data_IF_265513696929
#
_entry.id   IF_265513696929
#
_cell.length_a   1.000
_cell.length_b   1.000
_cell.length_c   1.000
_cell.angle_alpha   90.00
_cell.angle_beta   90.00
_cell.angle_gamma   90.00
#
_symmetry.space_group_name_H-M   'P 1'
#
loop_
_entity.id
_entity.type
_entity.pdbx_description
1 polymer ?
#
# COMPACT_ATOMS: atom_id res chain seq x y z
N UNK A 1 -31.26 1.12 21.13
CA UNK A 1 -31.07 0.46 20.12
C UNK A 1 -30.63 1.49 18.50
N UNK A 2 -30.66 3.03 18.80
CA UNK A 2 -30.52 3.58 17.65
C UNK A 2 -28.49 3.42 17.32
N UNK A 3 -27.63 3.61 18.44
CA UNK A 3 -26.35 3.52 18.42
C UNK A 3 -25.99 2.20 17.48
N UNK A 4 -27.10 0.86 17.62
CA UNK A 4 -26.61 -0.32 17.31
C UNK A 4 -26.85 -0.31 15.73
N UNK A 5 -27.76 0.17 15.43
CA UNK A 5 -27.90 0.61 14.01
C UNK A 5 -26.57 1.53 13.17
N UNK A 6 -26.20 2.30 13.93
CA UNK A 6 -25.63 3.30 13.59
C UNK A 6 -24.21 2.65 13.22
N UNK A 7 -23.94 1.54 14.47
CA UNK A 7 -22.22 1.14 14.37
C UNK A 7 -22.68 -0.60 13.29
N UNK A 8 -23.57 -0.71 12.99
CA UNK A 8 -23.84 -2.22 12.03
C UNK A 8 -24.15 -1.05 10.51
N UNK A 9 -24.79 0.13 10.19
CA UNK A 9 -24.47 1.02 9.04
C UNK A 9 -22.67 1.48 8.59
N UNK A 10 -22.27 2.06 9.92
CA UNK A 10 -21.11 2.24 9.38
C UNK A 10 -20.22 0.77 9.05
N UNK A 11 -20.34 -0.74 10.04
CA UNK A 11 -19.60 -1.28 9.02
C UNK A 11 -19.96 -1.98 7.95
N UNK A 12 -21.26 -1.94 7.62
CA UNK A 12 -21.51 -1.80 6.16
C UNK A 12 -20.77 -1.09 5.23
N UNK A 13 -20.86 0.26 5.52
CA UNK A 13 -20.07 1.14 4.51
C UNK A 13 -18.76 0.92 4.27
N UNK A 14 -17.80 0.04 6.03
CA UNK A 14 -16.43 0.24 5.76
C UNK A 14 -16.23 -1.24 5.16
N UNK A 15 -17.29 -2.22 4.98
CA UNK A 15 -17.22 -3.48 4.21
C UNK A 15 -17.46 -3.27 2.58
N UNK A 16 -18.47 -2.38 2.45
CA UNK A 16 -18.73 -1.76 1.12
C UNK A 16 -17.75 -0.95 0.49
N UNK A 17 -17.42 -0.11 1.27
CA UNK A 17 -15.98 0.96 0.60
C UNK A 17 -14.83 -0.33 0.75
N UNK A 18 -15.00 -1.65 0.78
CA UNK A 18 -13.47 -2.34 1.15
C UNK A 18 -13.61 -3.18 -0.61
N UNK A 19 -14.90 -3.86 -0.67
CA UNK A 19 -15.73 -4.67 -1.49
C UNK A 19 -15.59 -3.28 -3.14
N UNK A 20 -15.98 -2.27 -2.97
CA UNK A 20 -15.58 -1.56 -3.77
C UNK A 20 -14.45 -0.91 -4.09
N UNK A 21 -13.63 -0.68 -3.14
CA UNK A 21 -12.10 -0.36 -3.06
C UNK A 21 -11.25 -1.69 -4.31
N UNK A 22 -11.50 -2.71 -3.57
CA UNK A 22 -11.68 -4.25 -4.34
C UNK A 22 -11.89 -4.64 -5.98
N UNK A 23 -12.95 -3.26 -5.91
CA UNK A 23 -13.64 -3.96 -7.21
C UNK A 23 -13.22 -2.86 -8.04
N UNK A 24 -13.00 -1.70 -7.95
CA UNK A 24 -12.28 -0.67 -8.46
C UNK A 24 -10.69 -1.11 -9.10
N UNK A 25 -10.44 -1.72 -8.22
CA UNK A 25 -9.08 -2.76 -8.11
C UNK A 25 -8.71 -3.30 -9.28
N UNK A 26 -9.94 -3.93 -9.67
CA UNK A 26 -10.13 -5.66 -10.92
C UNK A 26 -10.64 -4.96 -12.16
N UNK A 27 -11.22 -3.37 -12.23
CA UNK A 27 -12.22 -3.16 -12.94
C UNK A 27 -11.73 -3.51 -14.41
N UNK A 28 -10.38 -3.10 -14.60
CA UNK A 28 -9.93 -2.87 -16.15
C UNK A 28 -8.86 -4.06 -15.67
N UNK A 29 -8.96 -5.18 -16.90
CA UNK A 29 -8.58 -6.34 -16.93
C UNK A 29 -7.14 -6.55 -17.43
N UNK A 30 -5.96 -5.46 -16.85
CA UNK A 30 -4.51 -5.33 -16.64
C UNK A 30 -4.01 -5.93 -15.20
N UNK A 31 -4.15 -7.11 -15.06
CA UNK A 31 -3.65 -7.84 -14.12
C UNK A 31 -2.52 -7.43 -13.65
N UNK A 32 -1.62 -6.93 -13.89
CA UNK A 32 -0.69 -6.44 -13.29
C UNK A 32 -0.46 -6.41 -12.04
N UNK A 33 0.86 -7.23 -11.26
CA UNK A 33 0.41 -6.84 -10.00
C UNK A 33 1.26 -5.23 -9.43
N UNK A 34 2.05 -4.97 -10.70
CA UNK A 34 2.24 -3.23 -10.13
C UNK A 34 1.58 -2.32 -10.61
N UNK A 35 0.49 -2.57 -11.52
CA UNK A 35 -0.16 -2.01 -11.99
C UNK A 35 -1.22 -1.85 -10.34
N UNK A 36 -1.89 -2.81 -10.01
CA UNK A 36 -2.53 -2.95 -8.88
C UNK A 36 -1.86 -2.57 -7.62
N UNK A 37 -0.80 -2.55 -7.45
CA UNK A 37 0.20 -2.06 -6.17
C UNK A 37 -0.04 -0.45 -6.55
N UNK A 38 0.35 0.06 -7.64
CA UNK A 38 0.15 1.50 -8.46
C UNK A 38 -1.43 2.12 -7.70
N UNK A 39 -2.66 1.58 -8.12
CA UNK A 39 -3.52 1.98 -7.77
C UNK A 39 -3.98 1.71 -6.23
N UNK A 40 -3.63 1.09 -5.25
CA UNK A 40 -4.03 0.72 -4.32
C UNK A 40 -3.06 1.71 -3.64
N UNK A 41 -1.78 2.30 -3.74
CA UNK A 41 -0.81 3.36 -3.08
C UNK A 41 -2.01 4.61 -3.66
N UNK A 42 -2.53 5.13 -5.08
CA UNK A 42 -3.07 6.20 -5.17
C UNK A 42 -4.18 5.91 -4.40
N UNK A 43 -5.37 5.36 -3.96
CA UNK A 43 -6.15 5.20 -3.32
C UNK A 43 -5.58 5.62 -1.91
N UNK A 44 -4.67 4.88 -1.50
CA UNK A 44 -4.24 5.02 0.35
C UNK A 44 -3.85 6.94 0.52
N UNK A 45 -2.85 7.23 -0.94
CA UNK A 45 -2.60 8.95 -1.01
C UNK A 45 -4.05 9.81 -0.75
N UNK A 46 -4.70 9.13 -1.75
CA UNK A 46 -5.68 9.81 -1.05
C UNK A 46 -6.78 9.85 -0.06
N UNK A 47 -7.00 8.70 0.19
CA UNK A 47 -7.66 8.34 1.84
C UNK A 47 -6.32 9.26 2.94
N UNK A 48 -5.10 9.03 2.55
CA UNK A 48 -4.40 10.06 3.70
C UNK A 48 -4.66 11.64 3.68
N UNK A 49 -4.63 12.33 2.07
CA UNK A 49 -5.12 13.50 2.30
C UNK A 49 -6.70 13.67 2.39
N UNK A 50 -7.14 12.88 2.71
CA UNK A 50 -9.19 13.10 3.50
C UNK A 50 -8.61 13.29 4.50
N UNK A 51 -8.04 11.93 5.46
CA UNK A 51 -7.30 12.03 7.28
C UNK A 51 -6.81 13.63 7.61
N UNK A 52 -5.52 13.88 6.56
CA UNK A 52 -5.40 15.39 6.64
C UNK A 52 -6.31 16.26 7.31
N UNK A 53 -7.06 16.28 6.05
CA UNK A 53 -8.05 17.25 6.07
C UNK A 53 -9.30 17.23 7.30
N UNK A 54 -9.67 16.20 7.44
CA UNK A 54 -10.60 15.97 8.91
C UNK A 54 -9.53 16.38 10.31
N UNK A 55 -8.66 16.42 9.90
CA UNK A 55 -7.73 16.12 11.06
C UNK A 55 -7.59 17.86 11.31
N UNK A 56 -7.63 18.70 10.34
CA UNK A 56 -6.85 20.14 10.03
C UNK A 56 -8.58 20.93 10.41
N UNK A 57 -9.52 20.61 10.12
CA UNK A 57 -11.08 20.49 10.60
C UNK A 57 -11.39 20.31 12.13
N UNK A 58 -11.02 19.31 12.58
CA UNK A 58 -10.85 19.17 14.03
C UNK A 58 -10.32 19.95 14.43
N UNK A 59 -8.88 20.61 14.52
CA UNK A 59 -8.13 21.32 15.02
C UNK A 59 -8.76 22.95 15.00
N UNK A 60 -9.53 22.95 14.04
CA UNK A 60 -9.84 23.99 13.93
C UNK A 60 -11.72 24.31 14.55
N UNK A 61 -11.96 23.48 14.89
CA UNK A 61 -13.56 23.55 15.75
C UNK A 61 -13.09 22.95 17.06
N UNK A 62 -11.65 22.09 17.72
CA UNK A 62 -11.78 21.35 18.89
C UNK A 62 -10.76 21.97 19.37
N UNK A 63 -9.72 22.82 18.86
CA UNK A 63 -8.32 23.04 19.43
C UNK A 63 -7.48 22.22 19.06
N UNK A 64 -5.89 22.62 18.92
CA UNK A 64 -4.91 21.64 19.03
C UNK A 64 -4.74 21.00 19.94
N UNK A 65 -4.67 19.24 20.32
CA UNK A 65 -4.26 18.61 20.95
C UNK A 65 -5.39 17.77 21.76
N UNK A 66 -6.67 18.23 21.06
CA UNK A 66 -7.55 16.87 21.57
C UNK A 66 -7.17 15.83 21.39
N UNK A 67 -8.02 15.19 22.22
CA UNK A 67 -8.09 13.14 21.75
C UNK A 67 -8.25 13.17 20.78
N UNK A 68 -9.14 13.94 19.73
CA UNK A 68 -9.68 13.66 18.28
C UNK A 68 -8.52 14.00 17.35
N UNK A 69 -8.16 15.05 17.75
CA UNK A 69 -6.50 15.84 17.05
C UNK A 69 -5.92 15.01 16.85
N UNK A 70 -5.85 14.23 18.14
CA UNK A 70 -3.93 13.54 18.40
C UNK A 70 -4.37 11.91 17.96
N UNK A 71 -5.48 11.54 17.76
CA UNK A 71 -5.89 10.26 17.37
C UNK A 71 -5.92 10.21 15.92
N UNK A 72 -6.14 11.63 15.23
CA UNK A 72 -6.63 11.29 13.56
C UNK A 72 -4.93 11.64 13.19
N UNK A 73 -4.37 12.68 13.81
CA UNK A 73 -2.21 12.68 13.95
C UNK A 73 -1.96 11.44 13.65
N UNK A 74 -2.08 10.58 15.06
CA UNK A 74 -1.42 9.23 14.78
C UNK A 74 -2.17 8.53 13.82
N UNK A 75 -3.20 7.96 12.95
CA UNK A 75 -3.66 7.87 12.00
C UNK A 75 -2.65 8.32 10.86
N UNK A 76 -2.95 9.41 10.46
CA UNK A 76 -2.15 9.74 9.19
C UNK A 76 -0.83 9.64 9.77
N UNK A 77 0.00 9.40 10.58
CA UNK A 77 1.32 9.09 10.68
C UNK A 77 1.37 7.52 10.59
N UNK A 78 0.72 7.01 10.99
CA UNK A 78 0.80 5.29 10.96
C UNK A 78 0.47 5.05 9.03
N UNK A 79 -0.54 5.69 8.28
CA UNK A 79 -0.74 5.57 6.72
C UNK A 79 0.10 6.02 6.24
N UNK A 80 0.95 6.92 6.38
CA UNK A 80 2.01 7.32 5.78
C UNK A 80 3.11 6.42 5.77
N UNK A 81 3.55 6.07 7.04
CA UNK A 81 4.59 4.69 6.83
C UNK A 81 3.93 3.70 6.27
N UNK A 82 2.50 3.47 6.20
CA UNK A 82 2.30 2.06 5.38
C UNK A 82 2.43 2.26 3.71
N UNK A 83 2.16 3.66 3.71
CA UNK A 83 1.92 4.17 1.56
C UNK A 83 3.83 3.75 1.80
N UNK A 84 4.73 4.19 2.43
CA UNK A 84 5.86 4.18 2.19
C UNK A 84 6.46 2.69 2.27
N UNK A 85 6.31 1.72 2.73
CA UNK A 85 5.99 0.69 2.85
C UNK A 85 5.81 -0.04 1.12
N UNK A 86 4.61 0.42 1.14
CA UNK A 86 4.58 -0.15 0.02
C UNK A 86 5.01 0.89 -1.20
N UNK A 87 4.91 1.93 -1.49
CA UNK A 87 6.64 2.52 -2.26
C UNK A 87 7.56 1.87 -2.63
N UNK A 88 8.21 1.45 -0.86
CA UNK A 88 9.37 0.59 -1.16
C UNK A 88 8.90 -0.73 -1.88
N UNK A 89 8.05 -1.64 -1.68
CA UNK A 89 7.59 -2.93 -2.42
C UNK A 89 7.16 -2.69 -4.24
N UNK A 90 6.88 -1.59 -4.65
CA UNK A 90 6.66 -0.68 -6.00
C UNK A 90 8.05 -0.53 -6.43
N UNK A 91 8.98 -0.04 -5.56
CA UNK A 91 10.16 0.65 -6.35
C UNK A 91 11.12 -1.02 -6.06
N UNK A 92 10.97 -2.13 -5.42
CA UNK A 92 11.57 -3.47 -5.73
C UNK A 92 11.08 -4.39 -6.65
N UNK A 93 10.06 -4.54 -7.09
CA UNK A 93 9.65 -4.97 -8.52
C UNK A 93 9.91 -4.17 -9.80
N UNK A 94 9.99 -2.62 -9.41
CA UNK A 94 10.73 -2.19 -10.62
C UNK A 94 12.36 -2.38 -11.20
N UNK A 95 12.89 -2.12 -9.54
CA UNK A 95 14.43 -2.70 -9.75
C UNK A 95 14.28 -4.44 -10.52
N UNK A 96 13.78 -4.92 -9.91
CA UNK A 96 13.85 -6.77 -10.66
C UNK A 96 13.49 -6.70 -11.57
N UNK A 97 12.47 -6.05 -12.26
CA UNK A 97 12.31 -5.76 -13.70
C UNK A 97 13.09 -5.23 -14.96
N UNK A 98 14.14 -4.26 -13.93
CA UNK A 98 14.97 -3.74 -14.90
C UNK A 98 16.41 -4.74 -14.42
N UNK A 99 16.95 -5.33 -13.60
CA UNK A 99 18.13 -6.40 -13.50
C UNK A 99 17.37 -7.23 -14.44
N UNK A 100 16.03 -7.65 -14.55
CA UNK A 100 16.07 -8.78 -15.29
C UNK A 100 16.13 -8.21 -16.48
N UNK A 101 15.79 -7.00 -17.32
CA UNK A 101 15.94 -6.82 -18.55
C UNK A 101 17.27 -6.52 -18.94
N UNK A 102 17.69 -6.13 -18.32
CA UNK A 102 19.98 -5.59 -18.15
C UNK A 102 20.31 -6.86 -18.72
N UNK A 103 19.93 -8.26 -17.44
CA UNK A 103 20.53 -9.91 -17.42
C UNK A 103 20.43 -10.40 -19.08
N UNK A 104 19.31 -10.36 -19.36
CA UNK A 104 18.61 -10.93 -20.54
C UNK A 104 19.62 -9.99 -22.03
N UNK A 105 19.79 -8.99 -21.94
CA UNK A 105 20.06 -8.07 -22.81
C UNK A 105 19.39 -8.41 -24.18
N UNK A 106 18.12 -7.66 -24.03
CA UNK A 106 17.19 -7.63 -24.65
C UNK A 106 16.66 -6.51 -25.17
N UNK A 107 16.93 -6.20 -26.07
CA UNK A 107 16.88 -4.74 -26.78
C UNK A 107 15.76 -4.63 -27.64
N UNK A 108 14.69 -4.83 -26.78
CA UNK A 108 13.00 -4.61 -27.19
C UNK A 108 12.97 -3.54 -26.59
N UNK A 109 12.69 -2.46 -27.51
CA UNK A 109 12.31 -0.71 -27.70
C UNK A 109 11.16 -1.12 -26.81
N UNK A 110 9.97 -2.02 -27.06
CA UNK A 110 8.41 -1.93 -26.07
C UNK A 110 8.63 -2.36 -24.69
N UNK A 111 9.66 -3.07 -24.35
CA UNK A 111 10.55 -3.31 -22.91
C UNK A 111 10.53 -2.26 -21.89
N UNK A 112 11.94 -1.90 -23.09
CA UNK A 112 12.54 -0.40 -22.13
C UNK A 112 11.42 0.63 -22.00
N UNK A 113 10.52 1.25 -22.79
CA UNK A 113 9.22 2.32 -22.45
C UNK A 113 8.20 1.20 -21.42
N UNK A 114 8.23 0.56 -21.72
CA UNK A 114 7.10 -0.19 -20.11
C UNK A 114 8.21 -0.21 -19.09
N UNK A 115 9.23 -0.41 -18.96
CA UNK A 115 10.74 -0.01 -17.82
C UNK A 115 10.29 1.78 -17.32
N UNK A 116 10.66 2.50 -18.54
CA UNK A 116 10.90 3.94 -18.03
C UNK A 116 9.37 4.54 -17.39
N UNK A 117 8.17 3.54 -17.77
CA UNK A 117 6.91 4.28 -17.35
C UNK A 117 6.85 4.03 -16.20
N UNK A 118 7.24 2.24 -15.55
CA UNK A 118 7.62 1.93 -14.19
C UNK A 118 8.42 3.11 -13.18
N UNK A 119 9.33 3.17 -13.70
CA UNK A 119 10.05 4.20 -13.23
C UNK A 119 9.43 5.50 -12.75
N UNK A 120 9.12 5.95 -13.74
CA UNK A 120 8.40 7.57 -13.51
C UNK A 120 7.04 7.49 -12.51
N UNK A 121 6.80 6.28 -12.57
CA UNK A 121 5.57 5.69 -11.42
C UNK A 121 5.69 5.62 -9.68
N UNK A 122 6.92 5.15 -9.73
CA UNK A 122 7.74 4.55 -8.75
C UNK A 122 8.40 6.25 -8.24
N UNK A 123 8.88 6.90 -8.88
CA UNK A 123 9.23 8.75 -8.89
C UNK A 123 8.23 9.38 -8.51
N UNK A 124 6.71 9.57 -8.81
CA UNK A 124 5.83 10.19 -8.45
C UNK A 124 5.39 9.63 -7.58
N UNK A 125 5.50 8.12 -7.39
CA UNK A 125 4.74 8.03 -6.01
C UNK A 125 5.44 8.23 -4.88
N UNK A 126 7.08 8.31 -4.71
CA UNK A 126 7.71 8.83 -3.72
C UNK A 126 7.23 10.39 -3.27
N UNK A 127 7.41 11.13 -4.71
CA UNK A 127 7.37 13.03 -4.91
C UNK A 127 5.85 13.08 -3.60
N UNK A 128 4.44 12.06 -3.98
CA UNK A 128 3.89 12.09 -3.19
C UNK A 128 3.89 11.86 -1.99
N UNK A 129 4.48 11.02 -1.29
CA UNK A 129 4.75 10.69 -0.12
C UNK A 129 5.58 11.68 0.40
N UNK A 130 6.55 12.27 -0.01
CA UNK A 130 7.62 13.48 0.59
C UNK A 130 6.33 14.63 0.39
N UNK A 131 5.32 14.95 -0.18
CA UNK A 131 4.13 16.13 -0.32
C UNK A 131 3.45 15.74 1.03
N UNK A 132 3.26 14.69 1.00
CA UNK A 132 2.25 14.42 2.45
C UNK A 132 2.81 14.29 3.68
N UNK A 133 4.25 13.98 3.66
CA UNK A 133 5.23 14.72 4.77
C UNK A 133 5.61 15.91 4.95
N UNK A 134 5.75 16.73 3.87
CA UNK A 134 5.92 18.27 4.08
C UNK A 134 4.54 18.61 4.74
N UNK A 135 3.49 18.06 3.98
CA UNK A 135 2.03 18.75 5.24
C UNK A 135 2.20 18.60 6.86
N UNK A 136 2.49 17.58 7.09
CA UNK A 136 2.67 16.63 8.30
C UNK A 136 4.05 17.93 8.85
N UNK A 137 4.80 17.46 8.42
CA UNK A 137 6.43 18.70 8.81
C UNK A 137 6.14 19.92 9.07
N UNK A 138 5.46 20.51 8.26
CA UNK A 138 5.01 22.62 8.68
C UNK A 138 4.18 22.64 9.39
N UNK A 139 3.73 21.56 10.38
CA UNK A 139 3.13 21.40 11.87
C UNK A 139 4.10 21.44 13.04
N UNK A 140 5.16 20.03 12.47
CA UNK A 140 6.35 19.89 13.39
C UNK A 140 7.42 21.03 13.75
N UNK A 141 7.39 22.25 12.80
CA UNK A 141 8.27 22.85 12.28
C UNK A 141 8.11 24.38 13.52
N UNK A 142 6.21 24.65 13.64
CA UNK A 142 6.68 25.60 14.50
C UNK A 142 5.01 25.33 15.78
N UNK A 143 5.63 24.94 17.07
CA UNK A 143 4.76 24.76 18.05
C UNK A 143 4.78 23.24 19.03
N UNK A 144 6.16 22.99 19.11
CA UNK A 144 6.88 22.36 20.58
C UNK A 144 6.48 23.87 21.64
N UNK A 145 5.61 24.27 21.51
CA UNK A 145 5.49 25.34 22.77
C UNK A 145 4.91 24.06 23.61
N UNK A 146 5.66 23.76 24.39
CA UNK A 146 4.96 23.03 25.60
C UNK A 146 4.61 24.39 26.26
N UNK A 147 3.28 23.92 26.24
CA UNK A 147 2.53 25.04 27.39
C UNK A 147 3.18 25.32 28.42
N UNK A 148 4.29 26.54 28.64
CA UNK A 148 4.23 26.80 29.56
C UNK A 148 3.36 27.32 30.34
N UNK A 149 2.84 26.41 31.56
CA UNK A 149 1.93 26.76 32.27
C UNK A 149 2.13 28.00 32.98
N UNK A 150 1.32 28.74 32.78
CA UNK A 150 1.25 30.41 32.91
C UNK A 150 0.40 30.31 34.21
N UNK A 151 1.22 29.86 35.58
CA UNK A 151 0.81 30.65 36.73
C UNK A 151 0.74 32.02 36.73
N UNK A 152 0.29 32.40 36.61
CA UNK A 152 0.20 34.06 36.60
C UNK A 152 -1.36 34.53 37.26
N UNK A 153 -1.60 34.03 38.02
CA UNK A 153 -2.64 35.00 38.73
C UNK A 153 -2.31 34.68 40.16
N UNK A 154 -1.35 35.23 40.69
CA UNK A 154 -1.70 36.19 41.83
C UNK A 154 -2.38 35.63 43.21
N UNK A 155 -2.00 35.87 44.36
CA UNK A 155 -0.94 36.68 45.04
C UNK A 155 -0.51 36.54 46.08
N UNK A 156 0.53 36.94 46.70
CA UNK A 156 0.89 37.63 47.77
C UNK A 156 1.01 36.50 49.01
N UNK A 157 2.19 37.11 49.33
CA UNK A 157 2.85 36.49 50.80
C UNK A 157 3.25 35.01 51.94
N UNK A 158 4.10 35.46 52.39
CA UNK A 158 4.67 34.93 53.48
C UNK A 158 5.40 33.51 53.05
N UNK A 159 7.28 33.89 53.45
CA UNK A 159 8.16 33.38 54.18
C UNK A 159 7.58 32.67 55.45
N UNK A 160 7.19 31.04 55.20
CA UNK A 160 6.99 30.55 56.33
C UNK A 160 8.05 29.05 55.59
N UNK A 161 8.44 28.80 56.41
CA UNK A 161 9.77 27.79 56.30
C UNK A 161 8.67 25.94 56.24
N UNK A 162 8.96 25.62 54.85
CA UNK A 162 8.17 24.50 54.91
C UNK A 162 8.18 23.58 55.64
N UNK A 163 7.41 23.64 57.01
CA UNK A 163 6.87 21.66 57.63
C UNK A 163 6.48 21.37 56.74
N UNK A 164 7.13 19.62 56.72
CA UNK A 164 7.06 18.51 56.53
C UNK A 164 5.44 18.30 56.21
N UNK A 165 4.56 18.27 56.13
CA UNK A 165 3.24 18.17 55.96
C UNK A 165 2.63 16.68 56.92
N UNK A 166 2.22 17.14 58.03
CA UNK A 166 2.23 16.37 58.93
C UNK A 166 1.34 14.82 58.36
N UNK A 167 1.89 13.52 58.80
CA UNK A 167 1.22 12.53 58.21
C UNK A 167 -0.19 12.49 58.20
N UNK A 168 -1.09 13.07 59.21
CA UNK A 168 -2.42 12.77 59.45
C UNK A 168 -3.09 13.94 58.50
N UNK A 169 -2.58 14.84 57.18
CA UNK A 169 -3.46 16.00 56.47
C UNK A 169 -4.18 15.02 55.65
N UNK A 170 -5.23 14.92 55.66
CA UNK A 170 -6.86 14.39 54.97
C UNK A 170 -5.92 13.92 53.42
N UNK A 171 -5.77 14.93 52.76
CA UNK A 171 -4.72 15.35 51.16
C UNK A 171 -3.85 13.87 51.11
N UNK A 172 -2.94 13.28 52.26
CA UNK A 172 -1.97 12.34 52.02
C UNK A 172 -2.81 11.13 52.27
N UNK A 173 -3.34 10.67 52.76
CA UNK A 173 -5.16 10.09 52.58
C UNK A 173 -5.65 9.56 52.07
N UNK A 174 -5.96 10.40 51.13
CA UNK A 174 -6.12 10.79 49.93
C UNK A 174 -5.11 9.95 48.64
N UNK A 175 -4.12 10.66 48.83
CA UNK A 175 -3.06 9.96 47.77
C UNK A 175 -2.16 8.84 48.31
N UNK A 176 -2.67 8.41 49.70
CA UNK A 176 -2.10 6.64 49.86
C UNK A 176 -3.80 5.94 49.00
N UNK A 177 -4.70 6.34 49.05
CA UNK A 177 -6.22 5.57 48.61
C UNK A 177 -5.81 6.01 46.76
N UNK A 178 -5.33 6.91 46.66
CA UNK A 178 -4.90 6.65 44.76
C UNK A 178 -4.03 6.06 44.33
N UNK A 179 -2.89 5.86 45.36
CA UNK A 179 -1.75 5.34 44.93
C UNK A 179 -2.56 3.72 45.05
N UNK A 180 -2.71 2.82 46.01
CA UNK A 180 -3.06 1.56 45.90
C UNK A 180 -4.26 1.33 45.13
N UNK A 181 -4.84 2.27 44.20
CA UNK A 181 -5.82 2.14 42.95
C UNK A 181 -5.14 2.10 42.13
N UNK A 182 -4.29 2.88 41.96
CA UNK A 182 -3.28 3.09 40.71
C UNK A 182 -2.19 1.44 40.50
N UNK A 183 -2.13 1.35 42.03
CA UNK A 183 -1.70 0.03 42.01
C UNK A 183 -2.11 -1.39 41.09
N UNK A 184 -3.21 -1.37 41.58
CA UNK A 184 -4.46 -2.30 41.38
C UNK A 184 -4.78 -2.51 39.56
N UNK A 185 -4.40 -1.09 39.40
CA UNK A 185 -4.79 -0.98 37.73
C UNK A 185 -3.54 -1.21 36.89
N UNK A 186 -2.31 -0.87 37.49
CA UNK A 186 -0.81 -1.71 37.05
C UNK A 186 -0.64 -3.06 37.18
N UNK A 187 -1.25 -3.60 37.40
CA UNK A 187 -1.52 -5.15 38.20
C UNK A 187 -2.46 -5.42 36.81
N UNK A 188 -3.33 -4.78 36.67
CA UNK A 188 -4.57 -5.28 35.29
C UNK A 188 -3.77 -4.94 33.92
N UNK A 189 -3.16 -3.54 33.84
CA UNK A 189 -2.60 -3.50 32.93
C UNK A 189 -1.08 -4.26 32.28
N UNK A 190 -0.80 -4.32 33.34
CA UNK A 190 0.56 -5.67 33.47
C UNK A 190 0.61 -7.34 32.59
N UNK A 191 -0.86 -7.27 33.02
CA UNK A 191 -1.42 -8.95 32.68
C UNK A 191 -2.33 -8.89 31.42
N UNK A 192 -2.70 -7.63 30.85
CA UNK A 192 -3.32 -7.19 29.34
C UNK A 192 -1.85 -7.29 28.51
N UNK A 193 -0.71 -6.47 28.91
CA UNK A 193 0.54 -5.99 28.42
C UNK A 193 1.12 -7.53 27.96
N UNK A 194 0.81 -8.35 28.76
CA UNK A 194 1.54 -10.15 28.79
C UNK A 194 1.10 -10.99 27.60
N UNK A 195 -0.33 -10.33 27.64
CA UNK A 195 -1.43 -11.31 26.80
C UNK A 195 -0.99 -10.50 25.37
N UNK A 196 -1.07 -9.24 24.78
CA UNK A 196 -0.56 -8.13 23.89
C UNK A 196 0.77 -8.44 23.59
N UNK A 197 1.26 -8.68 24.65
CA UNK A 197 3.41 -9.30 24.16
C UNK A 197 3.03 -10.77 23.21
N UNK A 198 2.22 -11.94 23.94
CA UNK A 198 2.21 -12.75 23.47
C UNK A 198 1.79 -13.25 21.84
N UNK A 199 0.78 -12.51 21.56
CA UNK A 199 -0.65 -11.90 20.34
C UNK A 199 0.90 -11.55 19.25
N UNK A 200 1.20 -10.42 20.07
CA UNK A 200 2.51 -9.94 19.08
C UNK A 200 3.45 -10.77 18.60
N UNK A 201 3.67 -11.67 19.96
CA UNK A 201 5.21 -12.76 19.19
C UNK A 201 4.36 -13.64 17.97
N UNK A 202 3.31 -13.75 18.34
CA UNK A 202 2.40 -14.94 17.83
C UNK A 202 2.15 -14.15 16.28
N UNK A 203 1.60 -12.81 16.14
CA UNK A 203 1.81 -12.14 15.05
C UNK A 203 2.74 -12.16 14.34
N UNK A 204 4.01 -11.79 15.02
CA UNK A 204 5.46 -11.80 14.65
C UNK A 204 5.48 -13.16 13.93
N UNK A 205 5.55 -14.25 14.62
CA UNK A 205 5.63 -15.47 13.71
C UNK A 205 4.88 -15.67 12.77
N UNK A 206 3.95 -15.36 12.69
CA UNK A 206 2.87 -15.59 11.03
C UNK A 206 3.01 -14.46 10.12
N UNK A 207 3.48 -13.31 10.51
CA UNK A 207 4.03 -12.31 9.67
C UNK A 207 5.66 -12.88 9.02
N UNK A 208 6.25 -13.50 9.76
CA UNK A 208 7.63 -14.04 9.07
C UNK A 208 6.90 -15.61 8.27
N UNK A 209 6.13 -16.08 8.78
CA UNK A 209 5.07 -17.27 7.70
C UNK A 209 4.50 -17.02 6.37
N UNK A 210 3.90 -15.94 6.58
CA UNK A 210 3.58 -15.05 5.38
C UNK A 210 4.48 -14.83 4.53
N UNK A 211 5.70 -14.13 5.06
CA UNK A 211 6.73 -13.45 3.95
C UNK A 211 7.32 -14.99 3.38
N UNK A 212 7.77 -15.96 4.31
CA UNK A 212 8.22 -17.35 3.27
C UNK A 212 7.12 -17.28 2.47
N UNK A 213 5.66 -17.63 2.71
CA UNK A 213 4.61 -18.24 1.74
C UNK A 213 4.91 -17.13 0.87
N UNK A 214 4.50 -15.78 0.93
CA UNK A 214 4.69 -15.03 -0.17
C UNK A 214 5.95 -14.61 -1.21
N UNK A 215 7.02 -15.13 -0.55
CA UNK A 215 8.36 -15.44 -1.59
C UNK A 215 8.23 -16.53 -2.44
N UNK A 216 7.62 -17.48 -1.52
CA UNK A 216 7.30 -18.98 -2.76
C UNK A 216 6.33 -18.73 -3.36
N UNK A 217 4.90 -17.81 -3.56
CA UNK A 217 4.43 -17.77 -4.45
C UNK A 217 4.81 -16.24 -5.42
N UNK A 218 5.60 -15.75 -4.70
CA UNK A 218 6.54 -14.73 -5.84
C UNK A 218 7.00 -15.35 -7.34
N UNK A 219 8.24 -16.53 -6.39
CA UNK A 219 9.04 -17.03 -7.25
C UNK A 219 8.38 -18.16 -8.34
N UNK A 220 7.20 -18.72 -7.66
CA UNK A 220 5.93 -19.40 -8.76
C UNK A 220 5.37 -18.32 -9.62
N UNK A 221 5.10 -17.40 -9.44
CA UNK A 221 4.38 -16.18 -10.10
C UNK A 221 5.41 -15.87 -11.21
N UNK A 222 6.80 -16.09 -11.24
CA UNK A 222 7.77 -15.06 -11.89
C UNK A 222 8.14 -17.00 -12.91
N UNK A 223 8.22 -17.59 -11.77
CA UNK A 223 8.25 -19.28 -13.32
C UNK A 223 6.74 -19.15 -14.39
N UNK A 224 5.79 -18.61 -13.49
CA UNK A 224 4.52 -18.80 -14.32
C UNK A 224 4.82 -17.77 -15.62
N UNK A 225 5.24 -16.83 -15.39
CA UNK A 225 5.24 -15.58 -16.07
C UNK A 225 6.20 -15.90 -17.51
N UNK A 226 7.23 -16.40 -16.58
CA UNK A 226 8.72 -16.57 -17.88
C UNK A 226 7.78 -18.32 -18.79
N UNK A 227 7.14 -18.86 -18.00
CA UNK A 227 6.21 -20.27 -18.79
C UNK A 227 5.07 -19.24 -19.96
N UNK A 228 5.30 -18.05 -19.25
CA UNK A 228 4.19 -17.20 -20.53
C UNK A 228 4.72 -16.83 -21.18
N UNK A 229 5.85 -16.16 -21.06
CA UNK A 229 7.00 -15.53 -22.38
C UNK A 229 6.94 -16.23 -23.32
N UNK A 230 7.59 -17.80 -22.45
CA UNK A 230 7.89 -18.66 -23.62
C UNK A 230 7.11 -19.02 -24.39
N UNK A 231 6.08 -19.52 -24.01
CA UNK A 231 4.21 -20.02 -24.45
C UNK A 231 3.81 -18.87 -25.64
N UNK A 232 4.08 -17.41 -25.21
CA UNK A 232 3.99 -16.31 -26.31
C UNK A 232 4.61 -15.77 -27.55
N UNK A 233 6.12 -16.53 -27.40
CA UNK A 233 6.82 -16.27 -28.43
C UNK A 233 7.11 -17.88 -29.09
N UNK A 234 6.23 -19.17 -28.42
CA UNK A 234 5.92 -20.43 -29.20
C UNK A 234 5.10 -19.76 -30.10
N UNK A 235 3.89 -19.82 -29.81
CA UNK A 235 2.75 -19.25 -30.52
C UNK A 235 3.23 -18.23 -31.64
N UNK A 236 3.98 -17.11 -31.33
CA UNK A 236 4.29 -16.27 -32.25
C UNK A 236 5.25 -16.90 -33.27
N UNK A 237 5.98 -17.73 -33.00
CA UNK A 237 7.08 -18.22 -33.75
C UNK A 237 5.62 -19.56 -35.01
N UNK A 238 4.94 -20.17 -34.20
CA UNK A 238 3.80 -20.85 -34.84
C UNK A 238 2.93 -20.26 -35.86
N UNK A 239 2.32 -19.32 -35.58
CA UNK A 239 2.03 -18.04 -36.35
C UNK A 239 2.71 -18.09 -37.75
N UNK A 240 4.01 -16.97 -37.35
CA UNK A 240 4.38 -17.10 -38.43
C UNK A 240 5.02 -18.23 -39.44
N UNK A 241 5.51 -19.57 -39.09
CA UNK A 241 5.72 -20.65 -39.48
C UNK A 241 4.58 -21.19 -40.23
N UNK A 242 3.15 -20.92 -39.96
CA UNK A 242 1.90 -21.10 -40.17
C UNK A 242 1.48 -20.08 -41.92
N UNK A 243 1.94 -19.05 -41.30
CA UNK A 243 1.39 -18.01 -42.67
C UNK A 243 2.64 -18.19 -43.76
N UNK A 244 3.32 -19.17 -43.52
CA UNK A 244 5.00 -19.11 -44.34
C UNK A 244 4.69 -20.89 -45.21
N UNK A 245 3.89 -21.58 -44.11
CA UNK A 245 3.15 -22.67 -44.54
C UNK A 245 2.14 -21.89 -45.81
N UNK A 246 1.52 -21.27 -45.47
CA UNK A 246 -0.07 -20.85 -46.33
C UNK A 246 0.83 -20.66 -47.49
N UNK A 247 2.23 -19.85 -47.60
CA UNK A 247 2.27 -18.93 -48.98
C UNK A 247 3.17 -20.41 -49.69
N UNK A 248 3.62 -21.29 -49.11
CA UNK A 248 4.63 -22.42 -49.81
C UNK A 248 3.65 -23.02 -50.54
N UNK A 249 2.31 -23.40 -49.66
CA UNK A 249 1.34 -23.77 -50.36
C UNK A 249 0.13 -23.42 -51.47
N UNK A 250 0.09 -22.28 -51.12
CA UNK A 250 -0.04 -21.31 -51.89
C UNK A 250 0.35 -21.22 -53.86
N UNK A 251 1.62 -20.93 -53.53
CA UNK A 251 2.82 -21.28 -54.94
C UNK A 251 2.75 -22.60 -55.57
N UNK A 252 2.73 -23.92 -54.35
CA UNK A 252 2.11 -25.13 -55.10
C UNK A 252 1.07 -25.15 -55.65
N UNK A 253 0.16 -24.30 -55.30
CA UNK A 253 -1.48 -24.32 -56.36
C UNK A 253 -1.06 -23.55 -57.29
N UNK A 254 -0.44 -22.88 -57.40
CA UNK A 254 -0.15 -21.53 -58.57
C UNK A 254 0.00 -22.57 -59.84
N UNK A 255 1.27 -23.33 -59.00
CA UNK A 255 2.08 -24.03 -60.27
C UNK A 255 1.18 -25.21 -60.76
N UNK A 256 0.34 -26.02 -60.51
CA UNK A 256 -0.57 -26.61 -60.42
C UNK A 256 -1.68 -26.38 -61.64
N UNK A 257 -2.43 -25.07 -61.30
CA UNK A 257 -2.80 -24.49 -62.35
C UNK A 257 -2.50 -23.86 -63.27
N UNK A 258 -1.12 -23.80 -63.19
CA UNK A 258 -0.32 -22.84 -64.66
C UNK A 258 -0.10 -24.10 -65.16
N UNK A 259 0.47 -25.27 -64.60
CA UNK A 259 0.40 -26.81 -65.32
C UNK A 259 -0.68 -26.99 -66.12
N UNK A 260 -1.82 -27.16 -65.19
CA UNK A 260 -3.02 -27.54 -65.76
C UNK A 260 -3.36 -26.70 -67.62
N UNK A 261 -3.24 -25.22 -67.21
CA UNK A 261 -3.45 -24.51 -68.62
C UNK A 261 -2.16 -24.37 -69.47
N UNK A 262 -1.20 -25.20 -69.18
CA UNK A 262 -0.29 -25.36 -70.27
C UNK A 262 -0.47 -26.89 -70.82
N UNK A 263 -0.78 -27.65 -69.89
CA UNK A 263 -1.51 -28.66 -70.58
C UNK A 263 -3.09 -28.45 -71.50
N UNK A 264 -3.33 -27.82 -70.95
CA UNK A 264 -4.89 -28.07 -72.14
C UNK A 264 -4.63 -26.91 -73.01
N UNK A 265 -3.63 -26.16 -73.23
CA UNK A 265 -2.81 -25.41 -74.76
C UNK A 265 -2.84 -26.37 -75.52
N UNK A 266 -1.84 -27.40 -75.12
CA UNK A 266 -1.01 -28.32 -75.27
C UNK A 266 -2.22 -29.39 -76.30
N UNK A 267 -3.30 -29.88 -75.32
CA UNK A 267 -3.97 -30.97 -75.85
C UNK A 267 -4.97 -30.21 -76.81
N UNK A 268 -5.71 -28.71 -76.59
CA UNK A 268 -6.33 -28.59 -78.11
C UNK A 268 -4.84 -28.13 -79.46
N UNK A 269 -3.67 -27.30 -79.59
CA UNK A 269 -3.04 -27.71 -80.02
C UNK A 269 -2.57 -28.84 -80.84
N UNK A 270 -2.73 -30.17 -80.22
CA UNK A 270 -2.56 -31.12 -80.95
C UNK A 270 -3.60 -31.61 -80.80
N UNK A 271 -4.59 -31.13 -80.97
CA UNK A 271 -6.21 -32.16 -81.28
C UNK A 271 -6.22 -30.94 -82.99
#
# INVERSE_FOLDING_TARGET
MNSLIKRVEKIQKECVDAADKNKQLNADGTTDAFTLLRRKIGLDIKGIRELIKERDEAEASLGPGTVRTVQLSHQVRTAIIDVKGECNKLQRMHDKSEERYKRKNKENPEKQKKLDLTRETCELAWAHVKELELQNKQRGGDGSKFIPRDHNQSSSNASGTKQLPDLDNDDFKELLRNDKQIDGVLDQISEQLKITENIANEMGKAATRQGVLLDTLNDKADVLDEKLENINIRLGKMIKDIRKADRFIIDVILIVVLLGIIGAIVSIVRK
#
